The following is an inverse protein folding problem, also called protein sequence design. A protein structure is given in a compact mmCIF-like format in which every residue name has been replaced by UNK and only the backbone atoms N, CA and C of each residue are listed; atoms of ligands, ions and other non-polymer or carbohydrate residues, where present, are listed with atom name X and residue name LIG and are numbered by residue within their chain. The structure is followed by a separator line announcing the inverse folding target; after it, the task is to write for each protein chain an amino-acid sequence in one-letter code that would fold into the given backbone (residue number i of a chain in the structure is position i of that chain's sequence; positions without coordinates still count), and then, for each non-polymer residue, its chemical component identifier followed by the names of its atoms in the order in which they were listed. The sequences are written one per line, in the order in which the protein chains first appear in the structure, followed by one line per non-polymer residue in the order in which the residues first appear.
data_IF_434667886711
#
_entry.id   IF_434667886711
#
_cell.length_a   1.000
_cell.length_b   1.000
_cell.length_c   1.000
_cell.angle_alpha   90.00
_cell.angle_beta   90.00
_cell.angle_gamma   90.00
#
_symmetry.space_group_name_H-M   'P 1'
#
loop_
_entity.id
_entity.type
_entity.pdbx_description
1 polymer ?
#
# COMPACT_ATOMS: atom_id res chain seq x y z
N UNK A 1 -3.39 12.24 -13.30
CA UNK A 1 -2.13 10.98 -13.63
C UNK A 1 -1.24 10.81 -14.80
N UNK A 2 0.18 11.49 -14.16
CA UNK A 2 0.84 11.18 -15.44
C UNK A 2 1.89 9.49 -14.43
N UNK A 3 1.77 8.71 -15.42
CA UNK A 3 2.69 7.49 -15.49
C UNK A 3 3.71 7.72 -16.13
N UNK A 4 4.92 7.72 -15.37
CA UNK A 4 6.27 7.62 -15.67
C UNK A 4 6.43 6.10 -16.39
N UNK A 5 6.68 5.92 -17.63
CA UNK A 5 6.40 4.54 -18.13
C UNK A 5 8.14 3.71 -17.89
N UNK A 6 8.68 3.43 -16.69
CA UNK A 6 9.31 2.41 -15.80
C UNK A 6 8.60 0.75 -16.13
N UNK A 7 9.55 0.25 -16.09
CA UNK A 7 9.26 -0.95 -16.51
C UNK A 7 8.72 -1.80 -14.65
N UNK A 8 8.73 -1.31 -14.25
CA UNK A 8 8.15 -1.05 -12.57
C UNK A 8 7.29 0.12 -12.07
N UNK A 9 6.42 0.15 -12.42
CA UNK A 9 5.20 0.98 -12.32
C UNK A 9 5.32 1.87 -10.63
N UNK A 10 5.79 3.17 -10.59
CA UNK A 10 5.90 3.86 -9.15
C UNK A 10 4.44 4.54 -9.22
N UNK A 11 3.61 4.44 -8.45
CA UNK A 11 2.64 5.03 -8.40
C UNK A 11 2.36 6.01 -6.54
N UNK A 12 1.74 6.91 -6.75
CA UNK A 12 1.76 7.67 -5.30
C UNK A 12 -0.18 8.15 -5.59
N UNK A 13 -0.24 7.83 -4.47
CA UNK A 13 -1.77 7.84 -4.25
C UNK A 13 -2.24 8.99 -3.01
N UNK A 14 -2.58 9.90 -3.09
CA UNK A 14 -2.88 11.06 -2.29
C UNK A 14 -4.02 10.97 -1.83
N UNK A 15 -4.86 11.38 -0.90
CA UNK A 15 -6.40 11.80 -0.78
C UNK A 15 -6.73 12.49 0.67
N UNK A 16 -7.23 13.58 0.86
CA UNK A 16 -8.20 13.74 2.31
C UNK A 16 -8.18 12.83 2.92
N UNK A 17 -8.30 13.22 4.34
CA UNK A 17 -8.66 12.14 5.52
C UNK A 17 -10.35 11.99 4.97
N UNK A 18 -10.59 10.31 5.47
CA UNK A 18 -11.56 9.64 5.15
C UNK A 18 -11.73 9.24 3.69
N UNK A 19 -11.03 9.82 3.23
CA UNK A 19 -11.39 9.25 1.46
C UNK A 19 -11.41 7.44 1.26
N UNK A 20 -10.73 6.70 2.38
CA UNK A 20 -10.42 5.05 2.41
C UNK A 20 -9.55 4.81 2.05
N UNK A 21 -8.52 5.41 1.64
CA UNK A 21 -6.65 5.17 1.14
C UNK A 21 -6.35 3.71 2.37
N UNK A 22 -6.76 3.55 3.28
CA UNK A 22 -6.14 2.46 3.74
C UNK A 22 -6.78 1.12 3.35
N UNK A 23 -8.10 1.02 2.58
CA UNK A 23 -8.75 0.40 2.47
C UNK A 23 -8.50 0.20 1.17
N UNK A 24 -8.11 0.87 0.12
CA UNK A 24 -7.71 1.37 -1.07
C UNK A 24 -6.49 -0.17 -1.28
N UNK A 25 -5.24 0.17 -0.10
CA UNK A 25 -3.88 -0.16 0.25
C UNK A 25 -4.14 -1.84 0.49
N UNK A 26 -5.27 -1.78 1.28
CA UNK A 26 -5.28 -3.03 1.84
C UNK A 26 -6.19 -4.20 0.83
N UNK A 27 -7.18 -3.68 -0.11
CA UNK A 27 -7.55 -4.52 -1.24
C UNK A 27 -6.59 -4.46 -2.31
N UNK A 28 -5.68 -3.55 -2.33
CA UNK A 28 -4.98 -3.59 -3.55
C UNK A 28 -3.44 -5.48 -3.16
N UNK A 29 -3.11 -4.75 -1.38
CA UNK A 29 -2.23 -6.42 -1.21
C UNK A 29 -3.13 -7.45 -0.88
N UNK A 30 -4.57 -7.61 -1.06
CA UNK A 30 -5.23 -8.83 -1.14
C UNK A 30 -5.53 -9.05 -2.84
N UNK A 31 -5.52 -8.56 -3.52
CA UNK A 31 -5.56 -8.59 -4.82
C UNK A 31 -4.08 -9.34 -5.12
N UNK A 32 -3.31 -8.68 -4.99
CA UNK A 32 -1.49 -9.27 -5.26
C UNK A 32 -1.61 -10.47 -4.51
N UNK A 33 -1.36 -10.85 -3.59
CA UNK A 33 -1.34 -11.73 -2.51
C UNK A 33 -2.26 -13.06 -2.65
N UNK A 34 -3.74 -12.65 -3.69
CA UNK A 34 -4.94 -13.74 -3.90
C UNK A 34 -4.10 -14.24 -5.60
N UNK A 35 -3.17 -13.33 -6.39
CA UNK A 35 -2.82 -13.93 -7.28
C UNK A 35 -1.46 -14.63 -7.01
N UNK A 36 -0.96 -15.00 -6.38
CA UNK A 36 0.18 -15.85 -5.37
C UNK A 36 1.16 -14.95 -5.40
N UNK A 37 1.14 -13.83 -5.52
CA UNK A 37 2.43 -12.73 -6.10
C UNK A 37 3.06 -12.15 -4.24
N UNK A 38 3.52 -11.58 -4.15
CA UNK A 38 4.51 -10.86 -2.76
C UNK A 38 4.39 -9.33 -2.95
N UNK A 39 2.88 -9.63 -1.98
CA UNK A 39 2.98 -7.34 -1.22
C UNK A 39 3.52 -7.77 -0.07
N UNK A 40 4.19 -6.98 0.41
CA UNK A 40 5.34 -5.84 1.23
C UNK A 40 4.33 -4.76 1.76
N UNK A 41 3.72 -4.90 3.49
CA UNK A 41 2.90 -3.45 3.43
C UNK A 41 4.13 -2.66 4.39
N UNK A 42 4.27 -1.51 3.82
CA UNK A 42 5.38 -0.90 5.05
C UNK A 42 4.55 0.42 5.26
N UNK A 43 4.55 1.17 6.58
CA UNK A 43 4.26 2.47 7.08
C UNK A 43 5.37 2.68 7.75
N UNK A 44 5.82 4.18 7.64
CA UNK A 44 6.15 4.80 8.57
C UNK A 44 5.81 5.43 10.10
N UNK A 45 4.46 5.08 10.66
CA UNK A 45 3.96 4.91 11.82
C UNK A 45 3.53 3.80 12.09
N UNK A 46 3.81 3.33 13.63
CA UNK A 46 2.70 2.06 13.61
C UNK A 46 1.55 1.73 13.89
N UNK A 47 1.24 3.00 13.98
CA UNK A 47 -0.50 2.85 14.07
C UNK A 47 -0.94 2.30 12.24
N UNK A 48 -0.14 3.41 11.57
CA UNK A 48 -0.80 3.17 10.13
C UNK A 48 -0.34 1.54 9.43
N UNK A 49 1.09 1.31 10.23
CA UNK A 49 1.44 -0.41 10.37
C UNK A 49 0.11 -0.93 10.42
N UNK A 50 -0.41 -1.20 11.63
CA UNK A 50 -1.29 -1.84 12.25
C UNK A 50 -2.67 -1.80 11.74
N UNK A 51 -3.15 -0.92 10.56
CA UNK A 51 -4.14 -0.42 9.66
C UNK A 51 -3.90 -1.34 8.48
N UNK A 52 -2.66 -1.51 8.20
CA UNK A 52 -2.01 -2.79 6.79
C UNK A 52 -2.29 -3.89 7.23
N UNK A 53 -2.77 -5.25 6.52
CA UNK A 53 -2.63 -6.44 6.23
C UNK A 53 -1.28 -6.93 6.48
N UNK A 54 -0.68 -7.64 7.47
CA UNK A 54 0.75 -7.66 7.64
C UNK A 54 1.52 -6.68 7.41
N UNK A 55 1.00 -5.76 7.76
CA UNK A 55 2.22 -4.18 7.88
C UNK A 55 3.44 -3.88 8.95
N UNK A 56 4.08 -3.44 8.85
CA UNK A 56 5.34 -3.52 9.51
C UNK A 56 5.56 -1.82 9.66
N UNK A 57 6.61 -1.31 10.19
CA UNK A 57 7.56 -0.28 10.33
C UNK A 57 8.32 -0.09 9.26
N UNK A 58 8.84 0.86 8.65
CA UNK A 58 9.69 0.85 7.80
C UNK A 58 11.14 0.55 8.46
N UNK A 59 11.10 0.74 9.36
CA UNK A 59 11.95 0.96 11.26
C UNK A 59 12.59 -0.79 11.54
N UNK A 60 11.16 -1.44 11.23
CA UNK A 60 11.77 -2.97 11.70
C UNK A 60 12.57 -3.50 10.90
#
# INVERSE_FOLDING_TARGET
MQAVNDKYGHFFIDGFAGTGKTFLYNTLLATIRLHGDIAIAVASSGIAALLLSGGRTAHS
#
